data_IF_256830020481
#
_entry.id   IF_256830020481
#
_cell.length_a   1.000
_cell.length_b   1.000
_cell.length_c   1.000
_cell.angle_alpha   90.00
_cell.angle_beta   90.00
_cell.angle_gamma   90.00
#
_symmetry.space_group_name_H-M   'P 1'
#
loop_
_entity.id
_entity.type
_entity.pdbx_description
1 polymer ?
#
# COMPACT_ATOMS: atom_id res chain seq x y z
N UNK A 1 6.42 -3.23 54.69
CA UNK A 1 5.84 -4.61 54.77
C UNK A 1 4.53 -5.32 54.49
N UNK A 2 3.58 -4.90 55.19
CA UNK A 2 1.69 -5.38 54.54
C UNK A 2 1.79 -4.93 53.06
N UNK A 3 2.38 -3.59 52.54
CA UNK A 3 1.99 -3.92 51.04
C UNK A 3 2.98 -4.82 50.07
N UNK A 4 4.07 -4.83 50.55
CA UNK A 4 4.93 -6.40 49.87
C UNK A 4 4.41 -7.35 49.80
N UNK A 5 3.46 -7.85 51.13
CA UNK A 5 3.26 -9.13 51.64
C UNK A 5 1.93 -9.22 50.68
N UNK A 6 1.15 -8.27 50.55
CA UNK A 6 -0.03 -7.97 49.76
C UNK A 6 0.24 -8.23 48.32
N UNK A 7 1.27 -7.79 48.04
CA UNK A 7 1.81 -7.92 46.29
C UNK A 7 2.01 -9.35 46.40
N UNK A 8 2.98 -9.75 46.74
CA UNK A 8 3.29 -10.84 46.88
C UNK A 8 2.01 -12.47 46.74
N UNK A 9 1.14 -12.10 47.53
CA UNK A 9 0.16 -13.15 48.08
C UNK A 9 -0.94 -13.33 46.56
N UNK A 10 -1.12 -12.14 46.27
CA UNK A 10 -1.73 -11.56 44.91
C UNK A 10 -1.37 -12.38 43.64
N UNK A 11 0.29 -12.10 43.79
CA UNK A 11 0.70 -12.60 42.37
C UNK A 11 0.83 -13.96 42.81
N UNK A 12 1.02 -14.39 43.80
CA UNK A 12 0.86 -16.21 43.94
C UNK A 12 -0.36 -17.08 43.54
N UNK A 13 -1.20 -16.30 44.33
CA UNK A 13 -2.46 -16.40 43.73
C UNK A 13 -3.10 -16.53 42.49
N UNK A 14 -1.94 -15.50 41.65
CA UNK A 14 -2.88 -15.03 40.18
C UNK A 14 -1.82 -16.16 39.42
N UNK A 15 -0.82 -16.51 39.66
CA UNK A 15 0.23 -17.55 38.92
C UNK A 15 -0.41 -19.58 39.18
N UNK A 16 -0.92 -19.07 40.64
CA UNK A 16 -1.81 -20.53 40.88
C UNK A 16 -2.94 -20.78 40.05
N UNK A 17 -3.65 -19.61 40.39
CA UNK A 17 -5.44 -19.82 39.48
C UNK A 17 -5.06 -20.34 37.68
N UNK A 18 -3.55 -19.26 37.36
CA UNK A 18 -3.76 -19.27 36.14
C UNK A 18 -3.09 -20.75 35.38
N UNK A 19 -2.36 -21.11 36.27
CA UNK A 19 -1.99 -22.51 36.23
C UNK A 19 -2.69 -24.00 36.66
N UNK A 20 -3.82 -23.81 37.13
CA UNK A 20 -4.85 -24.77 36.96
C UNK A 20 -5.98 -24.39 35.98
N UNK A 21 -5.86 -22.81 35.90
CA UNK A 21 -7.15 -22.80 34.26
C UNK A 21 -6.45 -23.80 32.83
N UNK A 22 -4.98 -23.34 32.99
CA UNK A 22 -4.33 -23.91 31.82
C UNK A 22 -3.88 -25.91 32.02
N UNK A 23 -4.11 -26.28 32.64
CA UNK A 23 -4.22 -28.15 33.60
C UNK A 23 -5.66 -28.84 33.29
N UNK A 24 -6.88 -27.57 33.02
CA UNK A 24 -8.11 -28.32 32.67
C UNK A 24 -8.59 -28.37 31.16
N UNK A 25 -7.23 -26.99 30.34
CA UNK A 25 -7.39 -26.88 28.89
C UNK A 25 -7.04 -28.28 28.14
N UNK A 26 -8.14 -28.95 27.26
CA UNK A 26 -7.78 -29.96 26.86
C UNK A 26 -6.92 -29.71 25.43
N UNK A 27 -7.08 -28.80 24.67
CA UNK A 27 -6.13 -28.41 23.18
C UNK A 27 -4.67 -28.10 24.10
N UNK A 28 -4.46 -27.74 25.16
CA UNK A 28 -3.13 -27.41 26.14
C UNK A 28 -2.43 -28.75 26.38
N UNK A 29 -3.18 -29.69 26.64
CA UNK A 29 -2.61 -30.81 27.03
C UNK A 29 -2.50 -31.47 26.24
N UNK A 30 -2.99 -31.97 24.87
CA UNK A 30 -2.78 -32.30 23.99
C UNK A 30 -1.62 -31.72 23.21
N UNK A 31 -1.06 -30.53 23.30
CA UNK A 31 -0.01 -29.87 22.80
C UNK A 31 0.84 -29.37 23.84
N UNK A 32 0.88 -29.63 24.86
CA UNK A 32 1.88 -29.65 25.76
C UNK A 32 3.41 -29.59 25.70
N UNK A 33 3.94 -30.85 24.84
CA UNK A 33 4.99 -31.13 24.65
C UNK A 33 5.74 -30.72 23.80
N UNK A 34 4.90 -29.13 22.98
CA UNK A 34 5.61 -28.20 22.33
C UNK A 34 5.75 -26.88 23.29
N UNK A 35 5.19 -26.64 24.61
CA UNK A 35 5.44 -25.28 25.15
C UNK A 35 6.96 -24.95 25.34
N UNK A 36 8.10 -26.01 25.11
CA UNK A 36 9.74 -25.38 24.91
C UNK A 36 9.60 -24.30 23.34
N UNK A 37 9.22 -25.32 22.43
CA UNK A 37 9.49 -24.41 21.43
C UNK A 37 8.23 -23.00 21.26
N UNK A 38 7.33 -23.08 21.71
CA UNK A 38 6.25 -22.04 21.46
C UNK A 38 6.88 -20.75 22.61
N UNK A 39 7.42 -21.00 23.87
CA UNK A 39 7.62 -20.23 24.80
C UNK A 39 8.30 -19.39 24.71
N UNK A 40 9.16 -18.99 23.17
CA UNK A 40 10.11 -18.22 23.07
C UNK A 40 9.42 -17.23 21.64
N UNK A 41 8.10 -17.66 21.59
CA UNK A 41 7.31 -17.08 20.49
C UNK A 41 6.40 -15.73 20.71
N UNK A 42 6.86 -14.85 20.47
CA UNK A 42 5.94 -13.71 20.75
C UNK A 42 5.20 -13.17 18.98
N UNK A 43 3.67 -12.85 19.27
CA UNK A 43 3.01 -12.98 18.13
C UNK A 43 2.14 -11.77 17.91
N UNK A 44 2.45 -10.82 16.80
CA UNK A 44 1.62 -9.65 16.51
C UNK A 44 0.09 -9.94 15.60
N UNK A 45 -0.61 -10.10 16.07
CA UNK A 45 -2.06 -10.52 15.29
C UNK A 45 -2.93 -9.35 14.29
N UNK A 46 -2.72 -10.12 13.39
CA UNK A 46 -2.93 -9.34 11.58
C UNK A 46 -4.22 -9.54 11.61
N UNK A 47 -5.04 -8.74 10.84
CA UNK A 47 -6.48 -9.35 10.16
C UNK A 47 -6.96 -8.60 9.22
N UNK A 48 -6.33 -9.17 7.81
CA UNK A 48 -7.42 -8.50 6.68
C UNK A 48 -8.29 -8.74 5.96
N UNK A 49 -9.17 -7.68 5.28
CA UNK A 49 -10.29 -7.45 3.98
C UNK A 49 -11.42 -7.13 4.65
N UNK A 50 -11.37 -7.18 6.06
CA UNK A 50 -12.29 -6.17 6.79
C UNK A 50 -12.61 -4.93 6.55
N UNK A 51 -13.88 -4.30 7.02
CA UNK A 51 -14.52 -4.43 8.19
C UNK A 51 -15.84 -5.58 8.00
N UNK A 52 -16.03 -6.74 8.41
CA UNK A 52 -16.78 -7.38 8.36
C UNK A 52 -18.24 -6.81 9.42
N UNK A 53 -19.36 -6.14 9.07
CA UNK A 53 -20.43 -6.30 10.05
C UNK A 53 -20.59 -7.20 11.14
N UNK A 54 -20.55 -8.44 10.34
CA UNK A 54 -20.97 -9.06 11.63
C UNK A 54 -19.38 -9.94 12.51
N UNK A 55 -18.41 -10.32 11.52
CA UNK A 55 -17.18 -10.97 11.78
C UNK A 55 -16.40 -10.26 12.93
N UNK A 56 -16.17 -8.82 12.42
CA UNK A 56 -14.87 -7.99 12.64
C UNK A 56 -15.25 -7.75 14.69
N UNK A 57 -16.57 -7.19 14.58
CA UNK A 57 -16.94 -6.99 15.73
C UNK A 57 -16.51 -7.60 16.87
N UNK A 58 -17.00 -9.04 16.60
CA UNK A 58 -16.60 -10.10 17.57
C UNK A 58 -15.06 -10.35 18.08
N UNK A 59 -14.26 -10.27 16.66
CA UNK A 59 -12.86 -10.36 16.67
C UNK A 59 -12.85 -8.92 17.55
N UNK A 60 -12.78 -8.29 17.71
CA UNK A 60 -12.95 -6.90 17.91
C UNK A 60 -12.71 -7.21 19.75
N UNK A 61 -14.27 -7.82 20.07
CA UNK A 61 -14.51 -8.00 21.39
C UNK A 61 -13.68 -8.60 22.15
N UNK A 62 -13.58 -10.26 21.48
CA UNK A 62 -12.71 -10.84 21.88
C UNK A 62 -11.12 -10.37 22.61
N UNK A 63 -10.16 -10.07 21.33
CA UNK A 63 -9.25 -8.86 21.59
C UNK A 63 -9.38 -8.36 22.82
N UNK A 64 -10.48 -7.35 22.73
CA UNK A 64 -10.35 -6.58 23.80
C UNK A 64 -10.47 -7.24 25.27
N UNK A 65 -11.70 -8.59 25.23
CA UNK A 65 -11.83 -9.35 26.46
C UNK A 65 -10.12 -9.71 27.10
N UNK A 66 -9.41 -10.31 26.03
CA UNK A 66 -8.08 -10.97 26.61
C UNK A 66 -7.19 -10.05 26.26
N UNK A 67 -7.05 -8.32 26.16
CA UNK A 67 -6.10 -7.53 26.44
C UNK A 67 -5.11 -7.79 25.35
N UNK A 68 -5.46 -8.42 24.42
CA UNK A 68 -4.35 -8.45 23.02
C UNK A 68 -4.71 -7.39 22.06
N UNK A 69 -3.59 -6.61 21.61
CA UNK A 69 -3.43 -5.92 20.60
C UNK A 69 -3.33 -6.43 18.92
N UNK A 70 -3.97 -5.97 18.42
CA UNK A 70 -3.81 -5.87 16.86
C UNK A 70 -3.83 -5.48 15.86
N UNK A 71 -3.08 -5.41 14.58
CA UNK A 71 -3.43 -4.86 13.24
C UNK A 71 -4.66 -5.42 12.16
N UNK A 72 -5.41 -4.45 11.95
CA UNK A 72 -6.60 -4.31 11.37
C UNK A 72 -6.09 -3.84 9.80
N UNK A 73 -5.97 -4.34 9.23
CA UNK A 73 -5.68 -4.09 7.29
C UNK A 73 -6.90 -3.99 6.36
N UNK A 74 -7.66 -3.06 6.52
CA UNK A 74 -9.43 -2.66 5.84
C UNK A 74 -8.98 -2.77 4.41
N UNK A 75 -10.07 -3.33 3.72
CA UNK A 75 -10.56 -3.71 2.61
C UNK A 75 -11.43 -2.52 2.12
N UNK A 76 -11.42 -1.41 1.68
CA UNK A 76 -12.27 -0.24 1.78
C UNK A 76 -13.37 -0.07 0.60
N UNK A 77 -13.77 -0.95 0.13
CA UNK A 77 -14.60 -1.56 -0.65
C UNK A 77 -16.10 -1.44 -0.17
N UNK A 78 -16.17 -1.78 0.42
CA UNK A 78 -17.32 -1.67 1.49
C UNK A 78 -17.84 -0.41 2.44
N UNK A 79 -16.84 0.52 2.27
CA UNK A 79 -17.20 1.52 2.87
C UNK A 79 -17.64 3.10 2.14
N UNK A 80 -18.29 3.99 2.71
CA UNK A 80 -18.78 5.40 1.79
C UNK A 80 -18.27 6.20 2.19
N UNK A 81 -18.24 7.14 1.44
CA UNK A 81 -18.00 8.73 1.51
C UNK A 81 -18.75 9.68 2.67
N UNK A 82 -18.27 10.19 3.36
CA UNK A 82 -18.93 10.35 4.48
C UNK A 82 -19.79 10.18 5.49
N UNK A 83 -19.64 8.29 5.55
CA UNK A 83 -20.39 7.90 6.32
C UNK A 83 -19.05 7.12 7.72
N UNK A 84 -19.34 7.39 8.90
CA UNK A 84 -19.02 6.41 9.96
C UNK A 84 -18.92 5.38 10.01
N UNK A 85 -17.37 4.91 10.42
CA UNK A 85 -18.20 3.12 10.73
C UNK A 85 -17.20 3.04 12.28
N UNK A 86 -18.43 3.07 13.16
CA UNK A 86 -18.37 2.75 14.59
C UNK A 86 -16.85 2.16 14.71
N UNK A 87 -17.30 0.43 13.79
CA UNK A 87 -15.89 -0.60 14.77
C UNK A 87 -14.89 -0.02 14.24
N UNK A 88 -14.36 0.80 13.07
CA UNK A 88 -13.08 1.26 12.79
C UNK A 88 -12.74 2.13 14.16
N UNK A 89 -13.81 3.46 14.45
CA UNK A 89 -13.62 3.97 15.37
C UNK A 89 -13.39 3.72 16.59
N UNK A 90 -13.48 2.56 17.01
CA UNK A 90 -13.48 1.06 18.29
C UNK A 90 -12.28 0.88 18.42
N UNK A 91 -11.90 0.41 17.22
CA UNK A 91 -10.51 -0.67 16.81
C UNK A 91 -9.57 0.53 17.60
N UNK A 92 -9.66 1.82 17.13
CA UNK A 92 -8.49 2.86 16.74
C UNK A 92 -9.06 3.31 18.87
N UNK A 93 -9.65 3.36 18.93
CA UNK A 93 -10.02 3.91 20.48
C UNK A 93 -9.54 2.58 21.65
N UNK A 94 -9.33 1.62 21.30
CA UNK A 94 -8.86 0.29 22.19
C UNK A 94 -7.85 -0.37 21.58
N UNK A 95 -6.89 0.59 21.47
CA UNK A 95 -5.66 0.78 20.81
C UNK A 95 -5.34 -0.21 20.10
N UNK A 96 -5.69 -0.67 19.02
CA UNK A 96 -5.67 -1.07 17.57
C UNK A 96 -5.24 -0.43 16.70
N UNK A 97 -4.06 -0.87 15.74
CA UNK A 97 -3.67 -0.34 14.44
C UNK A 97 -4.92 -0.49 13.27
N UNK A 98 -5.51 0.29 12.84
CA UNK A 98 -6.49 0.26 12.13
C UNK A 98 -5.43 1.07 10.19
N UNK A 99 -5.71 -0.22 9.32
CA UNK A 99 -4.00 0.25 8.70
C UNK A 99 -4.85 -0.20 7.49
N UNK A 100 -4.31 0.22 5.63
CA UNK A 100 -5.26 -0.29 4.52
C UNK A 100 -4.82 -1.39 4.13
N UNK A 101 -5.41 -1.75 3.35
CA UNK A 101 -5.35 -2.88 2.79
C UNK A 101 -5.93 -2.40 1.10
N UNK A 102 -5.80 -1.18 0.74
CA UNK A 102 -6.17 -1.27 -0.81
C UNK A 102 -7.48 -0.70 -0.83
N UNK A 103 -8.11 0.14 -1.92
CA UNK A 103 -9.98 -0.02 -2.33
C UNK A 103 -10.40 -1.28 -2.64
N UNK A 104 -9.93 -2.09 -3.80
CA UNK A 104 -10.79 -3.21 -4.40
C UNK A 104 -10.23 -4.43 -4.26
N UNK A 105 -9.40 -4.54 -3.08
CA UNK A 105 -8.26 -6.05 -3.02
C UNK A 105 -7.18 -6.68 -4.86
N UNK A 106 -6.91 -5.71 -5.11
CA UNK A 106 -6.41 -5.89 -6.62
C UNK A 106 -4.94 -6.02 -6.36
N UNK A 107 -4.61 -6.49 -7.15
CA UNK A 107 -2.58 -6.59 -7.25
C UNK A 107 -2.64 -5.06 -7.55
N UNK A 108 -1.63 -4.25 -6.91
CA UNK A 108 -1.32 -3.28 -6.88
C UNK A 108 0.18 -2.37 -7.41
N UNK A 109 0.95 -4.01 -8.09
CA UNK A 109 2.23 -4.15 -9.01
C UNK A 109 2.28 -5.32 -9.23
N UNK A 110 3.12 -5.57 -9.85
CA UNK A 110 3.41 -7.34 -10.34
C UNK A 110 2.83 -8.16 -9.77
N UNK A 111 3.02 -9.28 -10.25
CA UNK A 111 2.45 -10.48 -9.43
C UNK A 111 2.22 -11.89 -10.56
N UNK A 112 2.33 -12.81 -9.46
CA UNK A 112 2.83 -13.83 -10.30
C UNK A 112 1.95 -14.93 -9.27
N UNK A 113 1.00 -15.75 -10.42
CA UNK A 113 -0.02 -16.96 -9.77
C UNK A 113 0.26 -18.19 -10.90
N UNK A 114 1.13 -18.89 -9.47
CA UNK A 114 2.07 -20.11 -10.22
C UNK A 114 2.88 -19.73 -11.39
N UNK A 115 3.36 -19.89 -12.89
CA UNK A 115 3.52 -19.81 -13.67
C UNK A 115 3.29 -18.58 -14.49
N UNK A 116 2.26 -17.78 -14.18
CA UNK A 116 1.48 -17.39 -15.07
C UNK A 116 1.15 -15.66 -14.29
N UNK A 117 1.22 -14.33 -14.76
CA UNK A 117 0.97 -12.88 -14.67
C UNK A 117 -0.36 -13.30 -13.73
N UNK A 118 -0.77 -11.98 -12.89
CA UNK A 118 -1.88 -12.23 -12.26
C UNK A 118 -2.78 -11.06 -13.50
N UNK A 119 -3.56 -11.58 -14.04
CA UNK A 119 -4.46 -11.25 -14.90
C UNK A 119 -5.26 -9.95 -14.67
N UNK A 120 -5.21 -9.37 -12.86
CA UNK A 120 -6.01 -8.13 -12.21
C UNK A 120 -4.81 -6.81 -11.94
N UNK A 121 -3.39 -7.04 -12.30
CA UNK A 121 -3.04 -6.12 -12.02
C UNK A 121 -3.33 -4.73 -12.28
N UNK A 122 -3.27 -4.22 -11.35
CA UNK A 122 -3.39 -2.83 -11.52
C UNK A 122 -2.26 -2.07 -12.26
N UNK A 123 -2.73 -0.88 -13.23
CA UNK A 123 -1.28 -0.12 -13.83
C UNK A 123 -1.35 1.26 -12.50
N UNK A 124 -0.31 1.14 -12.64
CA UNK A 124 0.40 2.63 -11.84
C UNK A 124 -0.35 3.57 -11.27
N UNK A 125 -1.07 3.98 -12.57
CA UNK A 125 -2.18 5.10 -12.33
C UNK A 125 -3.47 4.50 -11.62
N UNK A 126 -3.26 3.37 -11.76
CA UNK A 126 -5.00 3.13 -11.14
C UNK A 126 -4.33 2.21 -9.36
N UNK A 127 -3.33 1.74 -10.03
CA UNK A 127 -2.93 1.71 -8.20
C UNK A 127 -2.72 2.64 -7.18
N UNK A 128 -2.24 4.06 -7.78
CA UNK A 128 -2.52 5.11 -7.33
C UNK A 128 -3.49 5.60 -6.42
N UNK A 129 -4.74 5.55 -7.96
CA UNK A 129 -6.56 5.89 -7.35
C UNK A 129 -6.49 5.10 -6.08
N UNK A 130 -6.63 3.97 -6.29
CA UNK A 130 -6.82 2.61 -5.10
C UNK A 130 -6.03 3.22 -3.70
N UNK A 131 -4.79 3.49 -3.76
CA UNK A 131 -4.30 3.96 -2.54
C UNK A 131 -4.81 5.16 -1.63
N UNK A 132 -4.90 6.03 -2.75
CA UNK A 132 -5.37 7.50 -2.35
C UNK A 132 -6.77 7.43 -2.05
N UNK A 133 -8.11 6.54 -2.72
CA UNK A 133 -9.58 6.33 -2.49
C UNK A 133 -9.53 5.65 -1.19
N UNK A 134 -8.60 4.49 -0.77
CA UNK A 134 -8.66 3.80 0.31
C UNK A 134 -8.04 4.71 1.53
N UNK A 135 -7.19 5.10 1.56
CA UNK A 135 -6.64 6.14 2.56
C UNK A 135 -7.89 7.43 2.99
N UNK A 136 -8.53 7.74 1.85
CA UNK A 136 -9.28 9.30 1.63
C UNK A 136 -10.35 8.35 2.99
N UNK A 137 -11.16 6.84 2.38
CA UNK A 137 -12.07 6.09 2.70
C UNK A 137 -11.77 6.09 4.46
N UNK A 138 -10.73 5.59 4.70
CA UNK A 138 -10.35 5.28 6.18
C UNK A 138 -10.37 6.57 6.80
N UNK A 139 -9.79 7.80 6.54
CA UNK A 139 -9.80 8.73 7.07
C UNK A 139 -10.97 9.00 7.58
N UNK A 140 -12.42 9.48 6.15
CA UNK A 140 -13.51 9.67 6.66
C UNK A 140 -14.79 8.76 7.66
N UNK A 141 -14.03 7.40 6.85
CA UNK A 141 -14.86 5.98 8.48
C UNK A 141 -14.23 6.30 9.90
N UNK A 142 -13.39 7.09 9.91
CA UNK A 142 -12.60 6.59 11.36
C UNK A 142 -13.12 7.97 11.58
N UNK A 143 -13.54 9.20 11.68
CA UNK A 143 -13.95 10.35 11.79
C UNK A 143 -12.58 11.33 11.80
N UNK A 144 -11.61 11.04 11.25
CA UNK A 144 -10.62 11.47 11.19
C UNK A 144 -9.27 10.71 12.30
N UNK A 145 -9.81 9.69 12.84
CA UNK A 145 -8.67 9.24 13.58
C UNK A 145 -7.80 8.86 12.72
N UNK A 146 -7.73 7.74 12.13
CA UNK A 146 -7.12 6.54 10.61
C UNK A 146 -5.74 8.11 11.11
N UNK A 147 -5.25 8.99 9.95
CA UNK A 147 -4.03 9.39 10.21
C UNK A 147 -3.72 9.78 11.69
N UNK A 148 -4.29 9.93 13.01
CA UNK A 148 -4.06 10.02 14.27
C UNK A 148 -3.27 9.53 14.60
N UNK A 149 -3.34 8.31 14.17
CA UNK A 149 -2.67 7.11 14.82
C UNK A 149 -0.81 7.00 14.99
N UNK A 150 -0.73 6.67 16.10
CA UNK A 150 0.92 6.64 15.95
C UNK A 150 1.73 5.89 14.76
N UNK A 151 1.05 4.89 14.49
CA UNK A 151 1.30 3.97 13.23
C UNK A 151 0.53 4.00 12.36
N UNK A 152 1.35 3.93 11.42
CA UNK A 152 0.41 4.59 9.63
C UNK A 152 1.33 3.21 8.74
N UNK A 153 0.34 2.71 9.15
CA UNK A 153 0.64 1.13 8.27
C UNK A 153 -0.79 1.14 6.91
N UNK A 154 -0.01 0.15 5.78
CA UNK A 154 -0.50 -0.59 5.17
C UNK A 154 0.39 -1.81 4.29
N UNK A 155 -1.11 -2.48 4.38
CA UNK A 155 -0.29 -3.89 3.34
C UNK A 155 -0.90 -4.15 2.14
N UNK A 156 -0.67 -4.46 0.93
CA UNK A 156 -0.85 -4.45 -0.22
C UNK A 156 -1.84 -6.40 -0.24
N UNK A 157 -3.08 -5.98 -0.94
CA UNK A 157 -3.77 -7.30 -1.31
C UNK A 157 -2.22 -8.08 -1.89
N UNK A 158 -2.52 -9.29 -1.33
CA UNK A 158 -1.39 -10.79 -1.42
C UNK A 158 -0.38 -10.20 -1.14
N UNK A 159 0.00 -9.47 -0.58
CA UNK A 159 1.21 -8.67 0.08
C UNK A 159 2.51 -8.60 -0.93
N UNK A 160 2.71 -9.80 -1.65
CA UNK A 160 4.46 -10.07 -1.99
C UNK A 160 4.06 -9.46 -3.73
N UNK A 161 2.97 -8.86 -4.06
CA UNK A 161 3.33 -8.50 -5.64
C UNK A 161 3.84 -7.03 -5.22
N UNK A 162 3.85 -6.26 -4.48
CA UNK A 162 4.99 -4.83 -4.27
C UNK A 162 6.09 -4.57 -3.31
N UNK A 163 5.90 -6.25 -3.01
CA UNK A 163 7.18 -6.22 -2.29
C UNK A 163 7.24 -8.25 -1.79
N UNK A 164 7.72 -8.85 -3.59
CA UNK A 164 8.18 -10.06 -3.25
C UNK A 164 9.20 -10.91 -2.79
N UNK A 165 8.65 -11.97 -2.11
CA UNK A 165 9.73 -12.33 -1.41
C UNK A 165 10.86 -12.71 -2.47
N UNK A 166 12.04 -13.60 -2.06
CA UNK A 166 13.00 -13.78 -3.17
C UNK A 166 12.26 -14.62 -4.36
N UNK A 167 11.97 -15.94 -3.64
CA UNK A 167 10.97 -17.04 -4.32
C UNK A 167 9.82 -16.32 -5.43
N UNK A 168 9.31 -15.11 -4.99
CA UNK A 168 8.19 -14.51 -6.05
C UNK A 168 8.76 -13.50 -6.81
N UNK A 169 9.84 -13.29 -6.74
CA UNK A 169 10.74 -12.10 -7.56
C UNK A 169 11.69 -13.32 -8.36
N UNK A 170 12.21 -14.68 -7.68
CA UNK A 170 12.94 -14.80 -8.83
C UNK A 170 12.20 -15.64 -9.81
N UNK A 171 10.63 -16.11 -9.36
CA UNK A 171 9.29 -16.15 -10.37
C UNK A 171 9.32 -15.41 -11.48
N UNK A 172 8.92 -14.00 -11.08
CA UNK A 172 8.65 -13.25 -12.01
C UNK A 172 9.87 -12.68 -12.94
N UNK A 173 11.43 -12.98 -12.51
CA UNK A 173 12.34 -12.65 -13.66
C UNK A 173 12.37 -14.30 -14.45
N UNK A 174 11.79 -15.32 -14.02
CA UNK A 174 11.77 -16.69 -15.24
C UNK A 174 10.79 -16.39 -15.99
N UNK A 175 9.51 -15.82 -15.57
CA UNK A 175 8.18 -16.21 -16.17
C UNK A 175 8.01 -14.84 -16.87
N UNK A 176 8.79 -13.61 -16.29
CA UNK A 176 8.23 -12.48 -17.19
C UNK A 176 9.48 -12.50 -18.12
N UNK A 177 10.46 -13.29 -18.90
CA UNK A 177 10.71 -13.50 -19.82
C UNK A 177 10.09 -14.40 -21.11
N UNK A 178 9.23 -15.79 -20.35
CA UNK A 178 8.50 -16.24 -21.02
C UNK A 178 7.48 -16.17 -22.39
N UNK A 179 7.40 -16.07 -23.36
CA UNK A 179 5.49 -15.51 -24.14
C UNK A 179 4.27 -16.25 -23.82
N UNK A 180 4.41 -17.08 -22.69
CA UNK A 180 3.14 -17.78 -22.48
C UNK A 180 2.63 -17.69 -21.16
N UNK A 181 3.20 -16.54 -20.37
CA UNK A 181 2.98 -16.11 -19.06
C UNK A 181 2.20 -15.35 -18.92
N UNK A 182 2.23 -13.92 -19.51
CA UNK A 182 1.69 -13.11 -19.65
C UNK A 182 1.03 -12.69 -21.05
N UNK A 183 0.21 -12.80 -21.46
CA UNK A 183 -0.31 -13.03 -22.96
C UNK A 183 -1.26 -11.48 -22.68
N UNK A 184 -1.84 -11.00 -24.23
CA UNK A 184 -2.72 -9.68 -24.37
C UNK A 184 -3.87 -10.26 -23.64
N UNK A 185 -4.56 -11.31 -23.98
CA UNK A 185 -5.63 -12.23 -24.12
C UNK A 185 -5.87 -12.56 -22.17
N UNK A 186 -4.96 -12.65 -21.53
CA UNK A 186 -5.17 -12.89 -20.55
C UNK A 186 -4.96 -11.29 -19.64
N UNK A 187 -4.49 -10.50 -20.15
CA UNK A 187 -4.32 -9.50 -19.14
C UNK A 187 -5.48 -8.14 -19.18
N UNK A 188 -6.63 -8.65 -19.34
CA UNK A 188 -7.85 -7.86 -19.72
C UNK A 188 -7.96 -6.58 -19.16
N UNK A 189 -7.69 -6.54 -17.78
CA UNK A 189 -7.68 -5.26 -17.23
C UNK A 189 -6.43 -4.52 -16.42
N UNK A 190 -4.82 -5.23 -17.07
CA UNK A 190 -3.50 -4.59 -17.27
C UNK A 190 -3.27 -4.55 -18.58
N UNK A 191 -4.01 -3.94 -19.19
CA UNK A 191 -3.93 -3.09 -20.74
C UNK A 191 -2.68 -2.95 -20.65
N UNK A 192 -1.66 -2.64 -20.20
CA UNK A 192 -0.56 -1.64 -20.46
C UNK A 192 0.84 -2.92 -20.22
N UNK A 193 0.60 -4.28 -20.03
CA UNK A 193 1.40 -4.95 -19.29
C UNK A 193 1.45 -5.75 -20.27
N UNK A 194 1.48 -5.82 -21.88
CA UNK A 194 1.95 -7.15 -22.62
C UNK A 194 2.97 -7.56 -22.61
N UNK A 195 3.73 -8.47 -22.54
CA UNK A 195 5.04 -8.64 -22.65
C UNK A 195 6.33 -7.83 -22.74
N UNK A 196 6.63 -7.01 -23.58
CA UNK A 196 7.46 -5.99 -23.40
C UNK A 196 7.00 -4.94 -22.10
N UNK A 197 6.22 -4.32 -22.17
CA UNK A 197 6.03 -3.61 -21.10
C UNK A 197 5.73 -4.37 -19.46
N UNK A 198 5.72 -5.35 -19.72
CA UNK A 198 5.82 -6.75 -18.42
C UNK A 198 7.58 -6.64 -18.14
N UNK A 199 7.89 -6.76 -19.22
CA UNK A 199 9.44 -7.22 -19.07
C UNK A 199 10.33 -5.47 -18.69
N UNK A 200 9.44 -4.22 -19.40
CA UNK A 200 10.09 -2.84 -18.78
C UNK A 200 9.71 -2.67 -17.47
N UNK A 201 8.61 -3.17 -17.01
CA UNK A 201 8.12 -2.97 -15.75
C UNK A 201 9.30 -3.66 -14.62
N UNK A 202 9.40 -4.70 -14.95
CA UNK A 202 10.33 -6.13 -14.25
C UNK A 202 12.23 -5.08 -13.89
N UNK A 203 12.40 -4.42 -14.95
CA UNK A 203 13.32 -3.60 -15.09
C UNK A 203 13.46 -2.10 -14.11
N UNK A 204 12.10 -1.69 -14.33
CA UNK A 204 11.72 -0.12 -13.22
C UNK A 204 11.44 -0.84 -11.97
N UNK A 205 11.06 -2.15 -11.87
CA UNK A 205 11.04 -3.16 -10.59
C UNK A 205 12.30 -3.56 -9.58
N UNK A 206 13.06 -3.53 -10.60
CA UNK A 206 14.78 -3.51 -10.36
C UNK A 206 15.47 -2.25 -9.95
N UNK A 207 15.22 -1.13 -10.71
CA UNK A 207 15.61 -0.04 -10.73
C UNK A 207 14.81 1.21 -9.33
N UNK A 208 13.86 0.80 -9.25
CA UNK A 208 13.23 1.58 -8.44
C UNK A 208 12.13 1.00 -7.01
N UNK A 209 12.26 -0.40 -7.29
CA UNK A 209 11.08 -1.15 -6.58
C UNK A 209 9.52 -1.09 -6.79
N UNK A 210 9.16 -1.26 -6.23
CA UNK A 210 7.26 -0.82 -6.62
C UNK A 210 7.53 0.35 -6.57
N UNK A 211 6.41 0.84 -7.67
CA UNK A 211 5.87 2.19 -7.96
C UNK A 211 4.80 2.50 -6.99
N UNK A 212 3.88 1.16 -6.27
CA UNK A 212 3.08 1.37 -5.72
C UNK A 212 3.09 0.99 -3.87
N UNK A 213 4.53 0.78 -3.66
CA UNK A 213 4.86 0.48 -2.52
C UNK A 213 5.64 2.66 -2.35
N UNK A 214 6.36 2.99 -3.26
CA UNK A 214 7.08 4.26 -3.34
C UNK A 214 5.66 5.25 -2.57
N UNK A 215 4.57 4.99 -3.71
CA UNK A 215 3.33 5.62 -3.83
C UNK A 215 2.73 5.61 -1.83
N UNK A 216 2.87 4.48 -1.09
CA UNK A 216 2.68 4.47 -0.08
C UNK A 216 3.84 5.34 0.90
N UNK A 217 4.76 4.82 0.57
CA UNK A 217 6.16 5.42 1.27
C UNK A 217 5.53 6.98 1.26
N UNK A 218 5.13 7.62 -0.09
CA UNK A 218 4.92 8.98 -0.21
C UNK A 218 3.84 9.43 0.94
N UNK A 219 3.10 8.93 1.41
CA UNK A 219 1.48 9.16 2.09
C UNK A 219 2.02 8.61 3.86
N UNK A 220 3.62 8.58 4.12
CA UNK A 220 4.35 8.42 5.09
C UNK A 220 4.11 6.91 6.04
N UNK A 221 3.83 6.55 5.02
CA UNK A 221 3.36 4.61 5.63
C UNK A 221 4.21 3.49 5.75
N UNK A 222 4.77 3.20 6.55
CA UNK A 222 4.65 1.48 6.21
C UNK A 222 4.37 0.59 5.68
N UNK A 223 5.06 -0.34 4.75
CA UNK A 223 4.44 -1.59 4.80
C UNK A 223 4.48 -2.73 5.59
N UNK A 224 3.72 -3.61 5.76
CA UNK A 224 4.12 -4.20 6.94
C UNK A 224 2.99 -5.55 6.61
N UNK A 225 4.13 -6.72 6.00
CA UNK A 225 4.18 -8.32 5.51
C UNK A 225 3.34 -9.40 5.84
N UNK A 226 3.28 -10.47 6.24
CA UNK A 226 3.61 -11.46 7.34
C UNK A 226 4.67 -12.46 7.25
N UNK A 227 5.00 -13.03 8.22
CA UNK A 227 6.00 -14.09 8.48
C UNK A 227 5.22 -15.60 8.81
N UNK A 228 4.49 -15.09 9.26
CA UNK A 228 3.25 -16.65 9.95
C UNK A 228 2.01 -16.27 9.31
N UNK A 229 1.72 -17.49 8.62
CA UNK A 229 -0.02 -17.50 7.63
C UNK A 229 -0.86 -18.34 8.62
N UNK A 230 -1.87 -17.82 8.61
CA UNK A 230 -2.67 -19.28 9.16
C UNK A 230 -3.44 -20.09 8.44
N UNK A 231 -3.25 -20.08 7.25
CA UNK A 231 -4.13 -21.02 5.84
C UNK A 231 -5.40 -20.29 6.20
N UNK A 232 -6.19 -19.76 6.62
CA UNK A 232 -7.32 -19.30 6.60
C UNK A 232 -8.24 -18.45 5.31
N UNK A 233 -7.05 -18.43 4.40
CA UNK A 233 -7.74 -18.08 2.84
C UNK A 233 -7.75 -19.12 1.98
N UNK A 234 -7.12 -20.35 2.68
CA UNK A 234 -6.90 -21.79 2.22
C UNK A 234 -8.69 -22.13 2.03
N UNK A 235 -9.74 -22.87 1.05
CA UNK A 235 -11.23 -22.42 1.16
C UNK A 235 -11.08 -24.52 2.42
N UNK A 236 -9.88 -25.39 1.65
CA UNK A 236 -9.89 -26.82 2.32
C UNK A 236 -9.83 -26.06 4.02
N UNK A 237 -9.27 -25.09 4.66
CA UNK A 237 -8.92 -25.18 6.09
C UNK A 237 -9.74 -24.44 6.41
N UNK A 238 -9.98 -23.46 5.45
CA UNK A 238 -11.44 -22.58 6.05
C UNK A 238 -12.98 -23.97 6.36
N UNK A 239 -13.03 -24.26 5.53
CA UNK A 239 -14.24 -25.94 5.31
C UNK A 239 -13.63 -26.45 6.44
N UNK A 240 -12.75 -26.96 6.89
CA UNK A 240 -12.26 -28.03 7.86
C UNK A 240 -11.92 -27.41 9.58
N UNK A 241 -11.72 -25.91 9.19
CA UNK A 241 -12.02 -25.03 10.51
C UNK A 241 -13.27 -24.33 10.93
N UNK A 242 -14.52 -24.56 9.89
CA UNK A 242 -16.03 -24.60 10.51
C UNK A 242 -16.55 -25.85 10.82
N UNK A 243 -15.68 -27.06 10.50
CA UNK A 243 -16.29 -28.39 10.87
C UNK A 243 -15.70 -28.60 12.54
N UNK A 244 -14.43 -28.21 12.07
CA UNK A 244 -13.65 -28.71 13.80
C UNK A 244 -12.85 -27.73 13.79
N UNK A 245 -13.34 -26.83 15.07
CA UNK A 245 -12.90 -25.61 15.33
C UNK A 245 -11.46 -25.82 16.15
N UNK A 246 -11.41 -26.59 16.98
CA UNK A 246 -10.43 -27.19 18.06
C UNK A 246 -8.83 -28.02 17.21
N UNK A 247 -9.62 -28.79 15.85
CA UNK A 247 -8.55 -28.80 14.62
C UNK A 247 -7.72 -27.61 14.22
N UNK A 248 -8.55 -26.84 14.43
CA UNK A 248 -8.12 -25.29 13.49
C UNK A 248 -6.93 -24.58 14.58
N UNK A 249 -8.01 -24.25 15.87
CA UNK A 249 -7.22 -24.12 16.86
C UNK A 249 -5.74 -25.00 16.86
N UNK A 250 -5.91 -26.28 17.24
CA UNK A 250 -4.76 -26.87 17.45
C UNK A 250 -3.28 -27.41 16.64
N UNK A 251 -3.57 -26.90 14.99
CA UNK A 251 -2.85 -26.82 14.05
C UNK A 251 -2.12 -25.25 13.65
N UNK A 252 -3.17 -24.19 14.42
CA UNK A 252 -2.87 -23.17 14.06
C UNK A 252 -1.34 -22.39 15.32
N UNK A 253 -1.72 -23.26 16.58
CA UNK A 253 -1.00 -22.69 17.42
C UNK A 253 0.01 -24.07 17.20
N UNK A 254 0.73 -25.36 16.85
CA UNK A 254 1.17 -26.37 16.29
C UNK A 254 2.57 -25.55 15.34
N UNK A 255 1.84 -25.05 14.19
CA UNK A 255 2.54 -24.39 13.66
C UNK A 255 3.07 -22.79 13.83
N UNK A 256 2.51 -22.33 14.78
CA UNK A 256 3.15 -20.99 15.62
C UNK A 256 4.51 -21.82 15.97
N UNK A 257 4.44 -22.61 16.81
CA UNK A 257 5.85 -22.96 18.07
C UNK A 257 6.63 -23.88 16.98
N UNK A 258 6.23 -24.21 16.13
CA UNK A 258 7.14 -24.90 15.46
C UNK A 258 7.82 -23.90 14.22
N UNK A 259 7.19 -22.29 13.72
CA UNK A 259 8.22 -21.25 13.27
C UNK A 259 9.67 -21.05 13.81
N UNK A 260 10.09 -20.65 12.78
CA UNK A 260 11.63 -20.56 12.78
C UNK A 260 11.88 -19.45 13.51
N UNK A 261 11.00 -18.40 13.47
CA UNK A 261 10.83 -16.76 14.11
C UNK A 261 10.37 -16.89 15.42
N UNK A 262 11.29 -16.08 15.82
CA UNK A 262 10.80 -16.17 17.46
C UNK A 262 9.60 -15.05 17.36
N UNK A 263 9.91 -13.69 16.57
CA UNK A 263 8.81 -12.67 16.30
C UNK A 263 7.93 -13.23 15.25
N UNK A 264 6.25 -13.30 15.30
CA UNK A 264 4.92 -13.56 14.15
C UNK A 264 4.50 -12.52 13.98
N UNK A 265 4.57 -12.12 12.79
CA UNK A 265 3.24 -10.68 12.50
C UNK A 265 2.51 -12.12 11.69
N UNK A 266 1.89 -12.54 12.51
CA UNK A 266 0.43 -13.56 11.78
C UNK A 266 -0.78 -12.96 11.37
N UNK A 267 -0.91 -13.78 9.75
CA UNK A 267 -2.23 -12.99 8.72
C UNK A 267 -3.03 -13.99 9.40
N UNK A 268 -4.20 -13.26 9.50
CA UNK A 268 -5.27 -13.99 9.37
C UNK A 268 -6.89 -13.04 8.70
N UNK A 269 -7.35 -13.28 8.77
CA UNK A 269 -9.00 -12.81 7.44
C UNK A 269 -10.30 -12.76 8.43
N UNK A 270 -11.18 -11.82 8.75
CA UNK A 270 -11.74 -11.19 9.21
C UNK A 270 -13.20 -11.36 8.53
N UNK A 271 -13.36 -11.13 7.18
CA UNK A 271 -14.06 -11.27 6.15
C UNK A 271 -14.89 -12.32 5.68
N UNK A 272 -16.13 -13.06 6.07
CA UNK A 272 -16.11 -14.51 5.95
C UNK A 272 -15.85 -15.53 7.09
N UNK A 273 -15.13 -15.21 7.86
CA UNK A 273 -14.29 -16.04 8.39
C UNK A 273 -14.38 -15.79 10.28
N UNK A 274 -16.00 -16.20 9.96
CA UNK A 274 -16.95 -16.80 11.36
C UNK A 274 -16.08 -17.59 12.16
N UNK A 275 -15.35 -18.33 11.70
CA UNK A 275 -14.51 -19.47 12.25
C UNK A 275 -13.48 -18.81 13.48
N UNK A 276 -12.42 -17.91 12.52
CA UNK A 276 -11.39 -17.25 13.12
C UNK A 276 -11.96 -16.16 14.08
N UNK A 277 -13.32 -15.64 14.55
CA UNK A 277 -14.10 -15.22 15.48
C UNK A 277 -14.53 -15.60 16.98
N UNK A 278 -14.89 -16.91 16.04
CA UNK A 278 -15.57 -18.45 17.36
C UNK A 278 -14.51 -18.83 17.76
N UNK A 279 -12.74 -18.54 17.47
CA UNK A 279 -11.74 -19.73 17.91
C UNK A 279 -10.77 -18.98 18.58
N UNK A 280 -11.29 -17.85 18.29
CA UNK A 280 -10.04 -16.64 18.92
C UNK A 280 -9.39 -16.61 20.33
N UNK A 281 -10.75 -16.55 21.18
CA UNK A 281 -10.74 -17.00 22.99
C UNK A 281 -9.52 -18.11 23.00
N UNK A 282 -10.25 -19.22 22.43
CA UNK A 282 -9.55 -20.41 22.74
C UNK A 282 -8.24 -20.48 22.13
N UNK A 283 -8.00 -19.81 20.98
CA UNK A 283 -6.76 -19.47 20.38
C UNK A 283 -5.64 -19.06 21.25
N UNK A 284 -6.15 -17.74 21.71
CA UNK A 284 -5.26 -16.75 23.13
C UNK A 284 -5.31 -17.45 23.90
N UNK A 285 -5.85 -18.41 25.25
CA UNK A 285 -6.05 -19.01 26.09
C UNK A 285 -5.03 -20.01 26.23
N UNK A 286 -5.13 -21.22 24.79
CA UNK A 286 -4.41 -22.18 24.50
C UNK A 286 -2.47 -21.64 24.54
N UNK A 287 -2.78 -20.26 23.75
CA UNK A 287 -1.33 -19.87 23.32
C UNK A 287 -0.51 -19.57 24.42
N UNK A 288 -1.37 -19.30 25.54
CA UNK A 288 -0.66 -17.80 26.67
C UNK A 288 -0.71 -19.11 27.57
N UNK A 289 -1.10 -20.40 27.41
CA UNK A 289 -0.61 -21.79 28.59
C UNK A 289 0.56 -22.36 27.76
N UNK A 290 0.40 -22.37 26.62
CA UNK A 290 1.73 -22.95 25.93
C UNK A 290 2.90 -21.72 26.21
N UNK A 291 2.76 -20.86 26.77
CA UNK A 291 4.02 -19.84 27.15
C UNK A 291 4.10 -18.69 25.31
N UNK A 292 3.43 -18.71 24.79
CA UNK A 292 3.20 -17.75 23.29
C UNK A 292 2.94 -16.55 24.06
N UNK A 293 3.76 -15.43 23.91
CA UNK A 293 3.33 -14.08 23.85
C UNK A 293 2.56 -13.30 23.26
N UNK A 294 1.47 -12.57 23.67
CA UNK A 294 0.87 -11.87 22.36
C UNK A 294 1.43 -10.73 22.38
N UNK A 295 1.79 -9.53 21.50
CA UNK A 295 2.63 -8.34 21.60
C UNK A 295 1.87 -7.03 20.95
N UNK A 296 1.30 -6.30 21.39
CA UNK A 296 0.87 -4.92 20.20
C UNK A 296 2.23 -5.26 19.31
N UNK A 297 2.02 -3.78 18.36
CA UNK A 297 2.35 -3.13 17.14
C UNK A 297 3.63 -2.31 17.73
N UNK A 298 4.17 -1.79 18.53
CA UNK A 298 4.93 -0.84 19.85
C UNK A 298 5.93 -2.26 19.84
N UNK A 299 5.58 -3.05 20.87
CA UNK A 299 6.46 -4.54 20.92
C UNK A 299 7.12 -4.94 19.74
N UNK A 300 6.10 -5.07 18.80
CA UNK A 300 6.85 -5.63 17.79
C UNK A 300 7.69 -4.99 17.26
N UNK A 301 7.66 -3.18 17.07
CA UNK A 301 9.00 -2.50 17.26
C UNK A 301 10.06 -3.02 17.57
N UNK A 302 10.17 -3.53 18.74
CA UNK A 302 11.58 -3.73 19.46
C UNK A 302 11.93 -4.55 18.51
N UNK A 303 11.62 -5.43 17.29
CA UNK A 303 12.61 -6.14 16.15
C UNK A 303 12.42 -5.79 15.43
N UNK A 304 12.44 -4.37 15.13
CA UNK A 304 12.58 -3.82 13.71
C UNK A 304 12.82 -4.30 12.74
N UNK A 305 14.84 -4.75 12.90
CA UNK A 305 15.66 -4.99 12.20
C UNK A 305 15.45 -6.10 11.41
N UNK A 306 15.20 -6.68 12.72
CA UNK A 306 14.25 -8.40 12.50
C UNK A 306 13.71 -8.16 11.14
N UNK A 307 12.47 -7.73 11.78
CA UNK A 307 11.17 -7.30 10.40
C UNK A 307 11.82 -6.93 8.94
N UNK A 308 12.74 -5.89 9.48
CA UNK A 308 12.61 -5.35 7.71
C UNK A 308 13.86 -6.52 7.20
N UNK A 309 14.99 -6.86 7.70
CA UNK A 309 15.80 -7.90 7.08
C UNK A 309 15.00 -9.14 6.82
N UNK A 310 14.05 -9.61 7.22
CA UNK A 310 13.15 -10.47 6.35
C UNK A 310 12.03 -10.25 5.52
N UNK A 311 12.06 -9.00 5.63
CA UNK A 311 11.17 -8.48 4.11
C UNK A 311 9.72 -8.58 4.86
N UNK A 312 9.59 -8.14 5.78
CA UNK A 312 8.21 -8.69 6.87
C UNK A 312 7.88 -6.66 6.97
N UNK A 313 8.76 -6.10 7.59
CA UNK A 313 8.84 -4.72 7.47
C UNK A 313 9.49 -4.01 6.31
N UNK A 314 8.50 -2.71 5.87
CA UNK A 314 9.27 -1.77 4.58
C UNK A 314 9.05 -0.51 5.81
N UNK A 315 9.70 -0.04 6.05
CA UNK A 315 9.91 1.58 6.55
C UNK A 315 9.71 2.55 5.03
N UNK A 316 8.74 3.36 5.57
CA UNK A 316 8.61 4.90 4.33
C UNK A 316 9.95 5.49 4.95
N UNK A 317 10.99 6.18 3.99
CA UNK A 317 11.81 6.89 4.11
C UNK A 317 11.72 7.57 4.75
N UNK A 318 12.29 7.93 6.29
CA UNK A 318 11.89 8.80 7.24
C UNK A 318 13.08 9.67 6.75
N UNK A 319 12.70 11.27 6.69
CA UNK A 319 12.76 12.62 6.52
C UNK A 319 14.15 12.66 6.95
N UNK A 320 14.85 12.25 6.89
CA UNK A 320 16.08 11.82 7.77
C UNK A 320 17.02 12.28 6.58
N UNK A 321 17.49 13.54 6.22
CA UNK A 321 19.10 14.10 5.34
C UNK A 321 18.09 14.07 3.67
N UNK A 322 17.30 14.89 3.15
CA UNK A 322 17.62 15.40 2.16
C UNK A 322 19.05 15.46 1.87
N UNK A 323 19.81 14.64 1.53
CA UNK A 323 21.11 14.61 1.49
C UNK A 323 20.62 15.69 0.22
N UNK A 324 20.19 15.17 -0.98
CA UNK A 324 19.90 16.68 -1.99
C UNK A 324 20.16 17.43 -1.15
N UNK A 325 18.73 18.06 -0.99
CA UNK A 325 18.38 19.53 -0.32
C UNK A 325 19.35 20.05 0.90
N UNK A 326 19.98 19.46 1.70
CA UNK A 326 21.09 20.04 2.36
C UNK A 326 22.40 20.17 1.64
N UNK A 327 22.59 19.24 0.30
CA UNK A 327 23.61 19.49 -0.77
C UNK A 327 23.19 20.70 -1.23
N UNK A 328 21.92 20.78 -1.73
CA UNK A 328 20.88 21.98 -2.90
C UNK A 328 21.72 23.25 -2.04
N UNK A 329 20.69 23.27 -0.52
CA UNK A 329 20.77 24.29 0.74
C UNK A 329 22.67 24.76 0.37
N UNK A 330 23.07 24.05 0.75
CA UNK A 330 24.92 23.79 0.76
C UNK A 330 25.15 24.69 -0.20
N UNK A 331 24.69 24.13 -1.35
CA UNK A 331 25.45 25.07 -2.81
C UNK A 331 24.81 26.59 -3.05
N UNK A 332 23.16 26.78 -2.51
CA UNK A 332 22.85 27.54 -2.86
C UNK A 332 23.53 28.77 -1.40
N UNK A 333 23.71 28.19 -0.79
CA UNK A 333 24.10 28.93 0.80
C UNK A 333 26.00 29.53 0.78
N UNK A 334 26.30 28.41 -0.32
CA UNK A 334 27.99 28.92 -0.48
C UNK A 334 27.52 29.90 -2.09
N UNK A 335 26.80 29.90 -2.68
CA UNK A 335 26.80 31.40 -3.49
C UNK A 335 26.14 32.51 -2.92
N UNK A 336 25.64 32.68 -2.00
CA UNK A 336 25.52 33.66 -1.48
C UNK A 336 26.84 34.33 -0.94
N UNK A 337 27.81 33.53 -0.18
CA UNK A 337 28.61 34.02 0.27
C UNK A 337 29.57 35.02 -0.95
N UNK A 338 30.16 34.82 -1.73
CA UNK A 338 30.45 35.04 -3.12
C UNK A 338 29.82 36.36 -3.91
N UNK A 339 29.26 37.46 -3.29
CA UNK A 339 29.48 38.87 -3.61
C UNK A 339 30.21 39.68 -3.12
N UNK A 340 31.47 39.91 -4.04
CA UNK A 340 32.00 41.21 -3.74
C UNK A 340 33.26 40.42 -5.11
N UNK A 341 33.14 40.75 -6.44
CA UNK A 341 33.72 42.00 -7.65
C UNK A 341 33.32 42.01 -8.57
N UNK A 342 33.04 43.10 -9.05
CA UNK A 342 32.54 43.71 -10.22
C UNK A 342 33.30 43.45 -11.35
N UNK A 343 32.90 42.64 -12.62
CA UNK A 343 32.78 43.31 -13.64
C UNK A 343 31.63 43.08 -15.03
N UNK A 344 31.43 43.62 -15.63
CA UNK A 344 30.20 43.22 -17.05
C UNK A 344 30.79 42.24 -18.33
N UNK A 345 30.30 40.83 -17.89
CA UNK A 345 30.09 40.81 -20.12
C UNK A 345 28.84 39.91 -19.47
N UNK A 346 27.75 40.36 -20.23
CA UNK A 346 27.10 39.61 -21.58
C UNK A 346 26.10 38.29 -21.75
N UNK A 347 25.16 38.26 -22.20
CA UNK A 347 24.29 37.74 -22.06
C UNK A 347 24.64 35.86 -22.54
N UNK A 348 24.71 34.70 -21.50
CA UNK A 348 24.01 33.64 -22.50
C UNK A 348 23.77 32.91 -21.19
N UNK A 349 22.51 32.32 -21.87
CA UNK A 349 22.20 30.89 -21.02
C UNK A 349 21.49 30.37 -19.68
N UNK A 350 20.17 30.76 -19.42
CA UNK A 350 18.89 30.22 -19.12
C UNK A 350 18.84 28.62 -19.35
N UNK A 351 19.19 27.56 -18.67
CA UNK A 351 18.61 26.76 -18.63
C UNK A 351 17.07 26.59 -18.41
N UNK A 352 16.35 26.68 -18.56
CA UNK A 352 14.84 26.79 -18.37
C UNK A 352 14.23 25.50 -18.57
N UNK A 353 13.65 24.08 -18.05
CA UNK A 353 13.17 23.37 -18.81
C UNK A 353 11.36 23.80 -19.45
N UNK A 354 12.02 23.90 -20.97
CA UNK A 354 10.73 24.45 -21.89
C UNK A 354 10.40 22.85 -22.57
N UNK A 355 10.26 21.99 -21.67
CA UNK A 355 9.95 20.93 -22.34
C UNK A 355 9.09 20.11 -21.32
N UNK A 356 7.76 19.48 -21.95
CA UNK A 356 7.04 18.42 -21.01
C UNK A 356 7.15 16.90 -21.56
N UNK A 357 7.09 16.17 -20.81
CA UNK A 357 6.62 14.73 -21.02
C UNK A 357 5.24 14.14 -20.89
N UNK A 358 4.89 13.71 -22.54
CA UNK A 358 3.57 13.23 -22.37
C UNK A 358 3.41 11.69 -21.59
N UNK A 359 1.81 11.67 -21.68
CA UNK A 359 1.80 9.89 -21.02
C UNK A 359 2.09 9.06 -21.84
N UNK A 360 2.30 8.99 -23.13
CA UNK A 360 2.54 8.19 -24.73
C UNK A 360 4.70 8.36 -24.53
N UNK A 361 5.23 9.13 -23.52
CA UNK A 361 6.77 8.79 -23.40
C UNK A 361 7.11 10.26 -24.76
N UNK A 362 6.35 11.02 -25.44
CA UNK A 362 6.77 11.41 -26.40
C UNK A 362 6.97 13.14 -25.79
N UNK A 363 7.56 14.02 -25.87
CA UNK A 363 8.58 15.17 -25.55
C UNK A 363 7.67 16.41 -26.11
N UNK A 364 7.39 17.34 -25.53
CA UNK A 364 6.27 18.23 -26.80
C UNK A 364 7.06 19.38 -25.77
N UNK A 365 7.60 20.86 -26.98
CA UNK A 365 8.09 21.78 -26.13
C UNK A 365 6.91 22.82 -25.84
N UNK A 366 7.70 24.07 -25.00
CA UNK A 366 6.81 25.33 -24.86
C UNK A 366 5.54 25.43 -25.78
N UNK A 367 4.38 25.03 -25.02
CA UNK A 367 3.14 25.59 -25.97
C UNK A 367 2.10 24.84 -26.93
N UNK A 368 3.06 23.48 -26.80
CA UNK A 368 2.98 22.35 -27.71
C UNK A 368 2.10 21.18 -26.95
N UNK A 369 0.43 20.70 -27.86
CA UNK A 369 -0.37 19.93 -26.74
C UNK A 369 -1.55 20.06 -27.62
N UNK A 370 -2.67 18.74 -28.06
CA UNK A 370 -3.58 18.58 -28.09
C UNK A 370 -4.92 19.22 -27.39
N UNK A 371 -5.13 18.70 -26.09
CA UNK A 371 -6.18 18.43 -25.20
C UNK A 371 -5.31 20.12 -24.10
N UNK A 372 -4.04 19.75 -23.58
CA UNK A 372 -3.63 20.75 -22.55
C UNK A 372 -2.17 21.24 -23.80
N UNK A 373 -1.56 22.41 -23.06
CA UNK A 373 -0.40 22.82 -23.32
C UNK A 373 0.82 22.88 -22.67
N UNK A 374 1.81 22.50 -22.48
CA UNK A 374 3.16 22.74 -21.78
C UNK A 374 3.70 23.78 -21.71
N UNK A 375 3.95 24.29 -20.58
CA UNK A 375 4.05 25.69 -19.96
C UNK A 375 5.14 25.33 -18.85
N UNK A 376 6.08 26.12 -19.47
CA UNK A 376 7.46 25.58 -18.02
C UNK A 376 7.44 24.23 -17.69
N UNK A 377 7.59 22.79 -18.55
CA UNK A 377 7.47 21.79 -18.04
C UNK A 377 6.31 21.30 -17.32
N UNK A 378 5.13 22.17 -17.53
CA UNK A 378 4.20 21.67 -16.54
C UNK A 378 2.88 21.56 -17.85
N UNK A 379 1.96 20.82 -17.79
CA UNK A 379 0.54 20.72 -18.51
C UNK A 379 -0.22 21.26 -17.93
N UNK A 380 -0.77 22.58 -18.68
CA UNK A 380 -1.81 23.29 -18.55
C UNK A 380 -2.85 23.36 -19.25
N UNK A 381 -4.16 23.27 -18.85
CA UNK A 381 -5.70 22.83 -19.92
C UNK A 381 -5.35 24.76 -20.93
N UNK A 382 -5.85 24.39 -21.51
CA UNK A 382 -5.57 25.04 -22.85
C UNK A 382 -6.60 26.83 -22.36
N UNK A 383 -7.77 26.54 -21.59
CA UNK A 383 -8.37 27.62 -20.93
C UNK A 383 -7.69 28.33 -19.52
N UNK A 384 -6.40 27.36 -19.28
CA UNK A 384 -5.86 27.95 -17.97
C UNK A 384 -5.68 29.41 -17.87
N UNK A 385 -5.61 30.65 -16.77
CA UNK A 385 -5.02 31.28 -17.32
C UNK A 385 -3.62 31.90 -17.59
N UNK A 386 -3.09 30.95 -17.05
CA UNK A 386 -1.88 31.00 -17.16
C UNK A 386 -0.79 30.47 -18.15
N UNK A 387 -1.36 29.45 -18.88
CA UNK A 387 -1.97 28.97 -20.44
C UNK A 387 -1.67 30.08 -21.59
N UNK A 388 -2.89 30.93 -20.94
CA UNK A 388 -3.55 31.67 -22.03
C UNK A 388 -2.75 32.81 -21.66
N UNK A 389 -2.20 33.31 -20.77
CA UNK A 389 -1.23 34.08 -21.10
C UNK A 389 0.53 34.28 -21.20
N UNK A 390 0.30 33.35 -21.28
CA UNK A 390 1.88 32.43 -21.73
C UNK A 390 1.94 31.84 -23.06
N UNK A 391 1.02 31.28 -23.45
CA UNK A 391 0.56 30.56 -25.18
C UNK A 391 0.13 31.23 -26.03
N UNK A 392 -0.75 32.02 -25.32
CA UNK A 392 -1.88 33.13 -26.67
C UNK A 392 -2.84 31.96 -26.67
N UNK A 393 -4.04 32.65 -26.82
CA UNK A 393 -5.52 31.81 -27.29
C UNK A 393 -5.47 31.25 -28.84
N UNK A 394 -4.47 31.30 -29.51
CA UNK A 394 -4.64 31.14 -30.93
C UNK A 394 -4.21 30.17 -32.04
N UNK A 395 -3.83 29.15 -31.63
CA UNK A 395 -2.53 28.35 -32.38
C UNK A 395 -3.09 26.76 -31.82
N UNK A 396 -2.96 26.06 -33.25
CA UNK A 396 -3.07 24.35 -33.24
C UNK A 396 -1.99 23.94 -33.64
N UNK A 397 -1.77 22.82 -32.66
CA UNK A 397 -0.87 22.12 -33.49
C UNK A 397 -1.29 20.43 -34.20
N UNK A 398 -0.80 20.11 -34.93
CA UNK A 398 -0.87 19.65 -35.73
C UNK A 398 0.01 17.86 -36.01
N UNK A 399 -0.39 16.94 -34.76
CA UNK A 399 0.22 15.64 -35.09
C UNK A 399 0.63 15.24 -36.33
N UNK A 400 -0.33 15.15 -37.37
CA UNK A 400 0.13 14.49 -38.62
C UNK A 400 1.43 15.55 -39.30
N UNK A 401 1.32 16.69 -39.32
CA UNK A 401 2.36 17.52 -39.88
C UNK A 401 3.23 18.26 -39.47
N UNK A 402 3.44 18.03 -37.85
CA UNK A 402 4.01 18.48 -36.75
C UNK A 402 4.26 19.89 -36.79
N UNK A 403 3.38 20.69 -37.74
CA UNK A 403 3.55 22.07 -37.77
C UNK A 403 2.18 22.77 -36.68
N UNK A 404 2.74 24.26 -36.11
CA UNK A 404 1.14 24.93 -35.70
C UNK A 404 0.95 25.78 -36.23
N UNK A 405 -0.56 25.70 -36.53
CA UNK A 405 -1.64 26.42 -36.78
C UNK A 405 -2.39 27.94 -36.87
N UNK A 406 -1.80 28.67 -37.34
CA UNK A 406 -2.66 29.85 -36.46
C UNK A 406 -4.18 30.31 -36.56
N UNK A 407 -4.34 30.94 -35.85
CA UNK A 407 -5.93 31.12 -36.04
C UNK A 407 -6.58 31.22 -37.48
N UNK A 408 -7.42 30.84 -38.08
CA UNK A 408 -8.19 30.20 -39.17
C UNK A 408 -7.07 29.56 -40.77
N UNK A 409 -5.94 29.11 -40.03
CA UNK A 409 -5.31 28.46 -40.87
C UNK A 409 -5.44 27.04 -41.02
N UNK A 410 -5.28 25.74 -41.81
CA UNK A 410 -5.34 24.55 -42.06
C UNK A 410 -6.53 24.55 -43.69
N UNK A 411 -6.10 23.27 -43.89
CA UNK A 411 -7.03 22.66 -45.38
C UNK A 411 -8.22 21.89 -45.02
N UNK A 412 -8.11 20.82 -44.53
CA UNK A 412 -8.96 19.87 -43.79
C UNK A 412 -9.98 20.38 -42.66
N UNK A 413 -9.10 21.00 -41.40
CA UNK A 413 -9.56 21.26 -40.38
C UNK A 413 -9.09 22.61 -39.96
N UNK A 414 -9.95 23.92 -40.01
CA UNK A 414 -9.00 25.13 -39.65
C UNK A 414 -8.99 25.12 -38.09
N UNK A 415 -7.58 25.92 -38.19
CA UNK A 415 -7.67 25.64 -36.71
C UNK A 415 -8.40 27.44 -36.50
N UNK A 416 -9.28 27.02 -35.47
CA UNK A 416 -10.10 28.56 -34.26
C UNK A 416 -9.92 28.28 -33.04
N UNK A 417 -9.20 29.58 -33.03
CA UNK A 417 -9.13 29.91 -31.47
C UNK A 417 -8.13 28.92 -30.35
N UNK A 418 -7.31 27.64 -31.05
CA UNK A 418 -6.76 26.64 -30.41
C UNK A 418 -7.37 25.63 -30.32
N UNK A 419 -8.49 25.54 -31.08
CA UNK A 419 -9.52 24.23 -31.66
C UNK A 419 -9.69 23.56 -33.18
N UNK A 420 -9.35 22.76 -33.69
CA UNK A 420 -9.30 22.21 -35.05
C UNK A 420 -11.09 22.15 -35.38
N UNK A 421 -11.53 22.99 -36.06
CA UNK A 421 -12.98 22.68 -36.25
C UNK A 421 -12.70 22.41 -37.88
N UNK A 422 -13.78 21.45 -38.46
CA UNK A 422 -14.06 21.35 -40.03
C UNK A 422 -14.32 22.38 -40.81
N UNK A 423 -13.60 22.32 -42.24
CA UNK A 423 -13.94 23.09 -42.97
C UNK A 423 -15.32 24.50 -42.94
N UNK A 424 -16.44 23.48 -43.20
CA UNK A 424 -17.49 23.91 -43.34
C UNK A 424 -18.44 24.47 -41.82
N UNK A 425 -17.64 24.84 -40.71
CA UNK A 425 -18.14 25.44 -39.38
C UNK A 425 -17.11 26.28 -39.11
N UNK A 426 -15.99 26.41 -39.80
CA UNK A 426 -15.07 27.46 -39.66
C UNK A 426 -15.27 28.37 -40.54
N UNK A 427 -16.22 28.46 -41.61
CA UNK A 427 -16.27 28.99 -42.79
C UNK A 427 -17.21 30.76 -42.01
N UNK A 428 -18.32 30.36 -41.41
CA UNK A 428 -18.59 31.57 -40.74
C UNK A 428 -17.69 32.20 -39.77
N UNK A 429 -16.70 31.80 -39.35
CA UNK A 429 -15.82 32.31 -38.17
C UNK A 429 -14.75 32.82 -38.53
N UNK A 430 -14.20 32.34 -39.84
CA UNK A 430 -12.88 32.87 -40.52
C UNK A 430 -13.25 33.74 -41.90
N UNK A 431 -14.48 33.76 -42.28
CA UNK A 431 -13.88 34.79 -43.66
C UNK A 431 -13.70 33.92 -44.88
N UNK A 432 -13.79 32.42 -44.89
CA UNK A 432 -13.21 31.55 -45.30
C UNK A 432 -13.72 31.02 -46.80
N UNK A 433 -13.74 31.91 -48.15
CA UNK A 433 -14.37 31.65 -48.94
C UNK A 433 -14.49 29.85 -49.78
#
# INVERSE_FOLDING_TARGET
MKYFLSAFIIIVLTNSAYSASCSSNQNFRELKSLRAQCASKSVHLTFDDGPDPKVTPRILSSLNRKKVKASFYVSTTNLKPGEKNETLISMIRTGHVVASHGHEHKAHDLRVIGSKCDPHILTASQSERQIERSLSLLQSATAGLFNRQPHKLFRFPYGRGASPSAKELGLMLRHGQSKSACSSKRLKHAAPLERESYKQSIQEYRRFKSKALQRVHESSRDHVGWNFDSGDSNPNVAKKAKSNPDWYVKRTLKNMCQSRSNVLIALFHDRGKDFNADTLDKLIDTARCLGIDFISYDEALRHKEYLANTGVLQEAPKEENDILGSFIEDILNKEEHQKHFSKTCSDDHDHSFNTCLSSNGKTYQQCQGESSVCVNGQWLSKTDPVAIKRCGFRNCYSKYTKKTYRHCEGSNSICVNGEWLKKSKAKSICNIN
#
